data_IF_265842460956
#
_entry.id   IF_265842460956
#
_cell.length_a   1.000
_cell.length_b   1.000
_cell.length_c   1.000
_cell.angle_alpha   90.00
_cell.angle_beta   90.00
_cell.angle_gamma   90.00
#
_symmetry.space_group_name_H-M   'P 1'
#
loop_
_entity.id
_entity.type
_entity.pdbx_description
1 polymer ?
#
# COMPACT_ATOMS: atom_id res chain seq x y z
N UNK A 1 -7.67 47.18 40.15
CA UNK A 1 -6.86 46.14 40.26
C UNK A 1 -6.89 45.16 38.75
N UNK A 2 -5.88 45.87 37.34
CA UNK A 2 -6.30 45.06 36.07
C UNK A 2 -5.67 43.55 36.10
N UNK A 3 -6.20 42.90 35.48
CA UNK A 3 -6.36 41.68 35.48
C UNK A 3 -5.73 41.18 33.69
N UNK A 4 -4.72 41.11 33.55
CA UNK A 4 -4.78 40.74 32.06
C UNK A 4 -4.97 39.51 32.00
N UNK A 5 -5.59 39.05 31.17
CA UNK A 5 -6.32 37.49 30.67
C UNK A 5 -5.40 37.80 29.52
N UNK A 6 -4.20 37.06 29.13
CA UNK A 6 -3.56 36.42 28.43
C UNK A 6 -3.99 35.43 27.65
N UNK A 7 -4.89 35.62 26.70
CA UNK A 7 -5.35 34.72 25.30
C UNK A 7 -4.44 33.80 24.77
N UNK A 8 -3.68 32.48 25.42
CA UNK A 8 -2.92 32.12 24.63
C UNK A 8 -3.82 31.27 23.52
N UNK A 9 -3.48 31.73 22.58
CA UNK A 9 -4.36 31.25 20.94
C UNK A 9 -3.45 29.63 20.65
N UNK A 10 -3.73 28.61 21.07
CA UNK A 10 -2.96 27.23 20.66
C UNK A 10 -3.77 27.00 19.46
N UNK A 11 -2.71 27.51 18.06
CA UNK A 11 -3.33 27.06 16.75
C UNK A 11 -3.16 25.31 16.61
N UNK A 12 -4.72 24.53 16.46
CA UNK A 12 -4.58 23.41 16.44
C UNK A 12 -3.83 22.80 15.10
N UNK A 13 -2.40 22.17 15.69
CA UNK A 13 -1.59 21.60 14.53
C UNK A 13 -2.22 20.55 14.19
N UNK A 14 -2.96 21.05 13.05
CA UNK A 14 -3.60 20.25 12.18
C UNK A 14 -3.09 19.28 11.24
N UNK A 15 -2.77 17.83 11.94
CA UNK A 15 -2.04 16.67 11.08
C UNK A 15 -2.70 16.44 10.03
N UNK A 16 -1.91 16.55 8.90
CA UNK A 16 -2.75 16.62 7.25
C UNK A 16 -3.09 15.06 7.49
N UNK A 17 -4.02 14.59 7.86
CA UNK A 17 -3.93 12.77 7.51
C UNK A 17 -4.20 12.64 5.53
N UNK A 18 -3.09 11.98 4.87
CA UNK A 18 -3.15 11.46 3.63
C UNK A 18 -2.70 10.42 3.34
N UNK A 19 -2.92 9.51 1.96
CA UNK A 19 -2.39 8.62 1.81
C UNK A 19 -1.02 8.67 1.37
N UNK A 20 -0.35 7.67 2.07
CA UNK A 20 1.00 7.62 2.03
C UNK A 20 1.57 6.34 1.55
N UNK A 21 2.63 6.53 1.08
CA UNK A 21 3.38 4.74 0.74
C UNK A 21 4.54 5.13 1.92
N UNK A 22 4.38 4.13 3.11
CA UNK A 22 5.15 4.42 4.10
C UNK A 22 6.67 3.38 3.69
N UNK A 23 6.36 1.54 2.78
CA UNK A 23 7.16 0.98 2.73
C UNK A 23 7.51 0.71 1.28
N UNK A 24 8.08 0.87 0.43
CA UNK A 24 7.92 0.04 -1.06
C UNK A 24 9.54 -1.40 -1.22
N UNK A 25 9.14 -2.17 -1.11
CA UNK A 25 10.13 -3.12 -1.12
C UNK A 25 10.05 -4.05 -2.51
N UNK A 26 10.81 -4.33 -2.92
CA UNK A 26 11.65 -5.01 -4.46
C UNK A 26 12.45 -5.56 -4.53
N UNK A 27 13.18 -7.04 -4.62
CA UNK A 27 14.38 -7.21 -5.00
C UNK A 27 15.15 -6.28 -6.51
N UNK A 28 16.16 -6.05 -5.88
CA UNK A 28 17.28 -5.49 -7.35
C UNK A 28 17.27 -6.18 -8.28
N UNK A 29 17.59 -7.83 -7.93
CA UNK A 29 17.93 -8.42 -8.89
C UNK A 29 17.43 -9.54 -8.62
N UNK A 30 16.47 -10.58 -9.50
CA UNK A 30 16.74 -11.91 -9.30
C UNK A 30 16.83 -12.82 -10.52
N UNK A 31 17.30 -14.32 -10.47
CA UNK A 31 17.50 -14.93 -11.35
C UNK A 31 16.72 -15.64 -11.74
N UNK A 32 16.28 -16.06 -13.07
CA UNK A 32 15.16 -16.99 -13.72
C UNK A 32 14.64 -17.98 -12.47
N UNK A 33 13.49 -18.31 -12.01
CA UNK A 33 13.29 -19.65 -11.40
C UNK A 33 13.57 -19.29 -10.27
N UNK A 34 14.26 -17.63 -9.04
CA UNK A 34 13.59 -17.39 -8.08
C UNK A 34 12.86 -16.66 -7.20
N UNK A 35 12.11 -16.96 -6.45
CA UNK A 35 11.36 -16.98 -5.44
C UNK A 35 11.61 -15.13 -5.01
N UNK A 36 10.26 -14.25 -4.60
CA UNK A 36 10.48 -12.95 -4.22
C UNK A 36 9.33 -12.81 -3.47
N UNK A 37 9.36 -11.75 -2.40
CA UNK A 37 8.09 -11.04 -2.01
C UNK A 37 8.55 -9.51 -2.57
N UNK A 38 7.19 -9.22 -3.03
CA UNK A 38 6.84 -7.32 -3.43
C UNK A 38 5.92 -6.82 -1.95
N UNK A 39 6.68 -5.82 -1.55
CA UNK A 39 6.27 -5.21 -0.30
C UNK A 39 5.69 -4.22 -0.31
N UNK A 40 4.27 -3.60 -0.36
CA UNK A 40 3.62 -2.03 -0.41
C UNK A 40 3.44 -1.89 0.98
N UNK A 41 3.79 -1.28 2.02
CA UNK A 41 2.92 -0.55 2.75
C UNK A 41 2.61 0.33 2.97
N UNK A 42 1.49 0.80 3.16
CA UNK A 42 0.83 2.20 3.06
C UNK A 42 -0.18 2.46 4.32
N UNK A 43 0.24 3.95 4.73
CA UNK A 43 -1.26 4.38 5.31
C UNK A 43 -2.74 5.17 4.47
N UNK A 44 -3.62 5.16 4.89
CA UNK A 44 -4.70 5.42 4.40
C UNK A 44 -5.00 7.18 4.39
N UNK A 45 -4.82 7.70 5.55
CA UNK A 45 -4.97 8.73 6.25
C UNK A 45 -6.50 9.12 6.60
N UNK A 46 -7.10 7.51 7.23
CA UNK A 46 -8.13 7.71 7.69
C UNK A 46 -9.59 7.39 6.38
N UNK A 47 -8.81 7.27 5.12
CA UNK A 47 -9.49 6.57 4.14
C UNK A 47 -10.49 5.35 4.13
N UNK A 48 -11.08 4.75 3.09
CA UNK A 48 -11.05 3.60 2.78
C UNK A 48 -10.19 3.44 1.62
N UNK A 49 -9.36 2.13 2.04
CA UNK A 49 -8.94 1.39 0.12
C UNK A 49 -9.55 0.65 -0.81
N UNK A 50 -9.96 1.52 -1.91
CA UNK A 50 -10.19 1.08 -3.14
C UNK A 50 -9.53 -0.31 -3.78
N UNK A 51 -8.47 -0.15 -4.02
CA UNK A 51 -7.50 -1.37 -4.69
C UNK A 51 -6.03 -1.09 -4.18
N UNK A 52 -5.39 -2.55 -4.07
CA UNK A 52 -4.02 -2.31 -4.47
C UNK A 52 -3.28 -3.09 -5.56
N UNK A 53 -3.15 -2.56 -6.60
CA UNK A 53 -2.59 -3.11 -7.63
C UNK A 53 -1.26 -2.95 -8.01
N UNK A 54 -0.42 -4.44 -8.48
CA UNK A 54 0.94 -4.54 -9.26
C UNK A 54 1.07 -4.98 -10.52
N UNK A 55 1.74 -3.87 -11.31
CA UNK A 55 1.82 -4.00 -12.90
C UNK A 55 3.27 -3.93 -12.74
N UNK A 56 4.04 -4.88 -13.87
CA UNK A 56 5.09 -4.85 -14.59
C UNK A 56 4.54 -4.48 -16.16
N UNK A 57 5.46 -3.87 -16.60
CA UNK A 57 5.31 -3.22 -18.24
C UNK A 57 3.68 -3.10 -19.04
N UNK A 58 3.19 -1.87 -18.22
CA UNK A 58 1.93 -1.88 -18.10
C UNK A 58 0.94 -2.99 -18.27
N UNK A 59 1.45 -4.34 -17.87
CA UNK A 59 0.84 -5.43 -17.70
C UNK A 59 0.04 -5.67 -15.86
N UNK A 60 -0.80 -5.60 -15.76
CA UNK A 60 -1.09 -6.20 -14.12
C UNK A 60 -1.06 -7.39 -13.95
N UNK A 61 -0.58 -7.88 -13.17
CA UNK A 61 -0.03 -9.08 -12.17
C UNK A 61 -0.80 -9.52 -10.86
N UNK A 62 -1.03 -8.74 -10.44
CA UNK A 62 -1.95 -8.71 -9.10
C UNK A 62 -2.81 -7.69 -8.35
N UNK A 63 -3.75 -8.03 -7.99
CA UNK A 63 -4.91 -7.03 -7.25
C UNK A 63 -5.60 -7.45 -6.35
N UNK A 64 -5.00 -6.65 -5.06
CA UNK A 64 -6.27 -6.38 -3.52
C UNK A 64 -7.23 -5.64 -4.09
N UNK A 65 -8.38 -6.43 -4.02
CA UNK A 65 -9.69 -5.51 -3.81
C UNK A 65 -10.65 -5.58 -2.51
N UNK A 66 -10.57 -4.80 -1.55
CA UNK A 66 -11.14 -5.18 -0.46
C UNK A 66 -12.79 -5.86 -0.40
N UNK A 67 -13.73 -4.90 -1.35
CA UNK A 67 -15.17 -5.00 -1.29
C UNK A 67 -15.43 -6.26 -2.49
N UNK A 68 -14.40 -7.15 -2.59
CA UNK A 68 -14.74 -8.05 -3.75
C UNK A 68 -14.52 -9.28 -2.96
N UNK A 69 -15.53 -10.54 -3.55
CA UNK A 69 -14.42 -12.06 -3.17
C UNK A 69 -14.74 -12.92 -4.16
N UNK A 70 -13.60 -13.41 -4.88
CA UNK A 70 -12.55 -13.25 -3.53
C UNK A 70 -12.16 -12.13 -3.86
N UNK A 71 -11.08 -11.16 -2.59
CA UNK A 71 -10.55 -9.91 -2.38
C UNK A 71 -8.96 -9.89 -3.38
N UNK A 72 -8.11 -11.48 -3.38
CA UNK A 72 -7.16 -11.45 -4.24
C UNK A 72 -7.70 -11.72 -5.55
N UNK A 73 -6.87 -11.40 -6.82
CA UNK A 73 -6.59 -11.77 -7.96
C UNK A 73 -5.26 -11.72 -8.47
N UNK A 74 -5.26 -12.85 -9.39
CA UNK A 74 -3.59 -12.53 -10.13
C UNK A 74 -4.21 -13.34 -11.50
N UNK A 75 -3.43 -11.79 -12.51
CA UNK A 75 -3.24 -12.29 -13.47
C UNK A 75 -2.08 -12.61 -14.78
N UNK A 76 -2.11 -13.04 -15.84
CA UNK A 76 -1.21 -13.54 -16.60
C UNK A 76 -0.39 -12.51 -16.95
N UNK A 77 0.97 -12.49 -16.81
CA UNK A 77 2.48 -11.57 -17.16
C UNK A 77 3.87 -12.73 -17.26
N UNK A 78 4.33 -12.18 -18.63
CA UNK A 78 5.37 -12.27 -19.02
C UNK A 78 6.81 -12.79 -18.01
N UNK A 79 6.88 -13.96 -17.59
CA UNK A 79 7.69 -14.38 -16.26
C UNK A 79 7.27 -13.68 -15.12
N UNK A 80 6.03 -13.84 -14.65
CA UNK A 80 5.56 -13.11 -13.28
C UNK A 80 4.64 -14.25 -12.90
N UNK A 81 4.93 -15.28 -11.92
CA UNK A 81 3.78 -15.73 -11.51
C UNK A 81 3.33 -15.47 -9.94
N UNK A 82 2.11 -15.68 -9.67
CA UNK A 82 1.48 -15.02 -8.29
C UNK A 82 1.07 -16.34 -7.73
N UNK A 83 1.89 -16.41 -5.94
CA UNK A 83 1.20 -17.48 -5.20
C UNK A 83 0.19 -16.72 -4.44
N UNK A 84 -1.59 -17.00 -4.85
CA UNK A 84 -1.90 -16.09 -4.31
C UNK A 84 -2.31 -16.81 -2.60
N UNK A 85 -1.73 -18.18 -2.24
CA UNK A 85 -1.62 -18.61 -0.79
C UNK A 85 -0.97 -17.97 -0.11
N UNK A 86 -0.05 -17.28 -0.49
CA UNK A 86 1.12 -16.78 0.35
C UNK A 86 0.97 -14.81 -0.09
N UNK A 87 0.12 -14.52 -0.86
CA UNK A 87 0.17 -12.87 -1.09
C UNK A 87 -1.11 -12.23 -0.32
N UNK A 88 -0.95 -11.31 0.06
CA UNK A 88 -2.11 -10.45 0.81
C UNK A 88 -1.82 -9.11 0.50
N UNK A 89 -2.76 -8.65 1.04
CA UNK A 89 -3.17 -6.43 0.98
C UNK A 89 -2.02 -6.20 0.61
N UNK A 90 -0.69 -6.18 1.21
CA UNK A 90 0.38 -5.97 1.12
C UNK A 90 1.90 -6.21 0.48
N UNK A 91 1.46 -7.81 0.26
CA UNK A 91 2.44 -8.16 -0.31
C UNK A 91 2.24 -9.32 -1.19
N UNK A 92 2.93 -9.40 -2.13
CA UNK A 92 2.83 -10.11 -3.60
C UNK A 92 3.82 -11.13 -3.39
N UNK A 93 3.55 -12.60 -3.35
CA UNK A 93 4.98 -13.66 -3.42
C UNK A 93 4.74 -14.20 -4.67
N UNK A 94 6.29 -14.07 -5.47
CA UNK A 94 6.13 -14.41 -6.84
C UNK A 94 6.67 -15.76 -6.74
#
# INVERSE_FOLDING_TARGET
MRGEFFIFLILPLSSVLCLKISSFEVPDLLVPGDSAYLTCLYDLGGEKLYSVKWYKNDQEFYRFFPSLNPQYMAFEAPGIYVDLSKSGRSTVYL
#
